data_IF_426837335709
#
_entry.id   IF_426837335709
#
_cell.length_a   1.000
_cell.length_b   1.000
_cell.length_c   1.000
_cell.angle_alpha   90.00
_cell.angle_beta   90.00
_cell.angle_gamma   90.00
#
_symmetry.space_group_name_H-M   'P 1'
#
loop_
_entity.id
_entity.type
_entity.pdbx_description
1 polymer ?
#
# COMPACT_ATOMS: atom_id res chain seq x y z
N UNK A 1 21.24 -4.69 -11.20
CA UNK A 1 19.88 -4.50 -10.99
C UNK A 1 19.17 -4.35 -12.15
N UNK A 2 17.89 -5.58 -11.91
CA UNK A 2 16.86 -6.29 -13.48
C UNK A 2 16.41 -4.49 -13.82
N UNK A 3 16.55 -5.17 -15.49
CA UNK A 3 15.81 -3.55 -16.16
C UNK A 3 14.42 -3.74 -15.21
N UNK A 4 13.89 -4.36 -14.96
CA UNK A 4 12.21 -4.12 -13.74
C UNK A 4 12.99 -3.24 -12.85
N UNK A 5 14.08 -3.44 -12.14
CA UNK A 5 14.00 -2.53 -10.73
C UNK A 5 14.64 -1.38 -11.25
N UNK A 6 15.23 -0.99 -12.58
CA UNK A 6 15.69 0.21 -12.74
C UNK A 6 14.06 1.19 -13.24
N UNK A 7 13.51 0.89 -13.66
CA UNK A 7 12.09 1.39 -14.18
C UNK A 7 11.41 1.77 -13.06
N UNK A 8 11.11 1.04 -11.89
CA UNK A 8 10.84 1.13 -10.85
C UNK A 8 11.45 2.42 -10.20
N UNK A 9 12.97 2.37 -9.85
CA UNK A 9 13.83 3.26 -9.28
C UNK A 9 13.65 4.75 -10.20
N UNK A 10 13.26 4.83 -11.11
CA UNK A 10 13.46 5.60 -12.40
C UNK A 10 12.23 6.26 -12.17
N UNK A 11 10.74 6.17 -11.66
CA UNK A 11 9.74 6.61 -11.30
C UNK A 11 9.98 7.26 -9.97
N UNK A 12 10.38 6.47 -9.01
CA UNK A 12 10.61 7.12 -7.47
C UNK A 12 11.55 8.15 -7.48
N UNK A 13 12.54 8.25 -8.36
CA UNK A 13 13.65 9.63 -8.65
C UNK A 13 12.70 11.02 -8.91
N UNK A 14 11.74 10.72 -9.54
CA UNK A 14 10.81 12.02 -9.90
C UNK A 14 10.05 12.79 -8.60
N UNK A 15 10.10 11.62 -7.34
CA UNK A 15 9.50 12.27 -6.13
C UNK A 15 8.18 12.18 -6.08
N UNK A 16 7.15 11.32 -6.95
CA UNK A 16 6.24 11.38 -6.36
C UNK A 16 5.26 11.36 -4.90
N UNK A 17 6.43 10.56 -3.93
CA UNK A 17 5.37 9.96 -2.83
C UNK A 17 5.81 11.59 -1.70
N UNK A 18 6.30 12.15 -2.05
CA UNK A 18 6.52 13.32 -0.83
C UNK A 18 5.05 14.25 -0.24
N UNK A 19 4.07 14.29 -1.26
CA UNK A 19 2.85 14.88 -1.73
C UNK A 19 2.24 14.02 -1.74
N UNK A 20 2.05 13.30 -2.05
CA UNK A 20 0.97 11.90 -2.83
C UNK A 20 0.16 12.51 -1.84
N UNK A 21 0.14 11.27 -0.45
CA UNK A 21 -0.88 11.28 0.58
C UNK A 21 -1.67 12.38 1.53
N UNK A 22 -1.01 13.30 0.94
CA UNK A 22 -1.73 14.97 1.70
C UNK A 22 -2.11 15.47 -0.36
N UNK A 23 -2.23 15.15 -0.81
CA UNK A 23 -2.71 15.91 -2.12
C UNK A 23 -3.84 14.90 -2.89
N UNK A 24 -3.33 13.87 -4.00
CA UNK A 24 -4.34 13.34 -5.05
C UNK A 24 -4.25 12.02 -3.98
N UNK A 25 -3.99 11.27 -3.30
CA UNK A 25 -4.01 10.70 -1.97
C UNK A 25 -4.57 10.61 -1.04
N UNK A 26 -5.56 11.59 -0.49
CA UNK A 26 -5.72 12.05 0.58
C UNK A 26 -6.80 11.04 0.82
N UNK A 27 -7.62 10.92 -0.08
CA UNK A 27 -8.98 9.70 0.44
C UNK A 27 -8.40 8.43 0.75
N UNK A 28 -6.96 8.29 -0.12
CA UNK A 28 -6.24 6.43 0.32
C UNK A 28 -5.87 6.75 1.74
N UNK A 29 -5.24 7.62 2.10
CA UNK A 29 -4.31 8.08 3.68
C UNK A 29 -5.57 8.06 4.68
N UNK A 30 -6.63 8.70 4.62
CA UNK A 30 -7.44 8.88 5.21
C UNK A 30 -8.09 7.41 5.44
N UNK A 31 -8.62 7.09 5.15
CA UNK A 31 -9.24 5.74 4.94
C UNK A 31 -7.86 4.52 5.47
N UNK A 32 -6.62 4.55 5.06
CA UNK A 32 -5.68 3.63 5.37
C UNK A 32 -5.44 3.95 6.99
N UNK A 33 -5.18 5.19 7.34
CA UNK A 33 -5.22 5.72 9.02
C UNK A 33 -6.17 5.14 9.80
N UNK A 34 -7.52 5.37 9.35
CA UNK A 34 -8.93 4.48 9.64
C UNK A 34 -8.82 3.19 9.96
N UNK A 35 -7.92 2.22 8.59
CA UNK A 35 -8.28 0.99 8.89
C UNK A 35 -7.28 0.39 9.66
N UNK A 36 -5.60 1.21 9.77
CA UNK A 36 -4.82 0.76 11.18
C UNK A 36 -5.80 1.13 12.13
N UNK A 37 -6.27 1.81 12.36
CA UNK A 37 -6.77 2.55 14.03
C UNK A 37 -7.90 1.58 14.51
N UNK A 38 -9.04 1.21 13.20
CA UNK A 38 -9.81 -0.25 13.41
C UNK A 38 -9.13 -1.80 14.07
N UNK A 39 -7.76 -1.89 13.80
CA UNK A 39 -7.24 -3.28 13.80
C UNK A 39 -5.92 -3.39 14.62
N UNK A 40 -5.11 -2.12 14.44
CA UNK A 40 -3.73 -2.43 15.17
C UNK A 40 -4.32 -2.84 16.79
N UNK A 41 -3.45 -3.69 17.54
CA UNK A 41 -3.60 -3.82 18.85
C UNK A 41 -3.33 -2.43 19.51
N UNK A 42 -3.53 -2.23 20.93
CA UNK A 42 -3.81 -0.84 21.66
C UNK A 42 -2.17 -0.53 21.90
N UNK A 43 -1.41 0.78 21.66
CA UNK A 43 -0.35 1.12 22.44
C UNK A 43 -0.15 0.81 23.37
N UNK A 44 1.15 0.23 23.99
CA UNK A 44 2.17 -0.16 23.40
C UNK A 44 2.38 -1.23 22.41
N UNK A 45 2.75 -0.88 21.53
CA UNK A 45 3.44 -2.45 20.47
C UNK A 45 4.47 -2.25 19.31
N UNK A 46 4.82 -3.41 19.05
CA UNK A 46 6.09 -3.32 17.84
C UNK A 46 5.05 -3.19 16.68
N UNK A 47 5.65 -2.59 15.49
CA UNK A 47 5.03 -2.31 14.28
C UNK A 47 5.98 -2.17 13.23
N UNK A 48 6.00 -3.21 12.36
CA UNK A 48 6.89 -2.89 11.23
C UNK A 48 6.90 -2.42 10.12
N UNK A 49 6.79 -1.07 9.49
CA UNK A 49 6.36 -0.52 8.24
C UNK A 49 7.19 -0.99 7.23
N UNK A 50 6.89 -1.92 6.08
CA UNK A 50 7.94 -2.70 4.88
C UNK A 50 6.94 -2.19 3.91
N UNK A 51 8.36 -1.44 3.35
CA UNK A 51 7.88 -0.48 1.94
C UNK A 51 7.65 0.53 2.08
N UNK A 52 7.60 1.36 3.75
CA UNK A 52 7.56 2.66 4.14
C UNK A 52 8.07 3.86 3.84
N UNK A 53 8.63 4.48 2.56
CA UNK A 53 8.88 5.25 2.06
C UNK A 53 9.09 6.21 3.01
N UNK A 54 8.73 7.37 2.65
CA UNK A 54 9.25 8.26 3.62
C UNK A 54 8.57 8.71 5.25
N UNK A 55 7.30 7.55 5.41
CA UNK A 55 7.39 7.11 6.77
C UNK A 55 6.16 8.07 6.99
N UNK A 56 5.16 8.28 6.14
CA UNK A 56 3.71 8.28 5.71
C UNK A 56 2.75 8.05 7.14
N UNK A 57 3.16 6.45 7.23
CA UNK A 57 2.37 5.76 8.14
C UNK A 57 3.15 6.03 9.77
N UNK A 58 4.22 5.51 8.94
CA UNK A 58 5.38 4.80 10.38
C UNK A 58 5.78 6.18 11.64
N UNK A 59 5.65 7.61 11.19
CA UNK A 59 5.94 8.63 11.68
C UNK A 59 4.38 8.86 12.85
N UNK A 60 3.60 8.77 12.19
CA UNK A 60 1.97 9.01 12.87
C UNK A 60 1.85 8.14 14.08
N UNK A 61 2.15 7.02 13.59
CA UNK A 61 2.34 5.29 14.20
C UNK A 61 3.13 5.93 16.02
N UNK A 62 4.62 6.29 15.45
CA UNK A 62 5.51 6.37 16.95
C UNK A 62 5.01 7.39 17.56
N UNK A 63 4.36 8.48 17.01
CA UNK A 63 3.98 9.89 18.00
C UNK A 63 2.37 8.79 19.14
N UNK A 64 1.75 8.51 18.25
CA UNK A 64 0.97 7.21 18.90
C UNK A 64 1.68 6.28 19.87
N UNK A 65 2.45 5.89 20.42
CA UNK A 65 3.01 5.50 21.25
C UNK A 65 3.36 4.36 20.92
N UNK A 66 3.89 3.70 19.67
CA UNK A 66 4.09 2.54 18.88
C UNK A 66 6.00 2.72 18.52
N UNK A 67 6.43 0.99 19.02
CA UNK A 67 7.56 1.47 18.62
C UNK A 67 7.60 0.59 17.19
N UNK A 68 7.97 1.96 16.56
CA UNK A 68 8.05 1.47 14.59
C UNK A 68 9.36 1.67 14.23
N UNK A 69 9.26 -0.11 13.62
CA UNK A 69 10.53 0.04 12.88
C UNK A 69 10.19 0.11 11.38
N UNK A 70 11.02 0.65 10.46
CA UNK A 70 10.41 1.19 8.99
C UNK A 70 11.87 0.48 8.18
N UNK A 71 11.02 -0.27 6.95
CA UNK A 71 12.02 -0.72 5.97
C UNK A 71 11.59 -0.43 4.78
N UNK A 72 12.84 0.20 3.90
CA UNK A 72 12.26 0.36 2.62
C UNK A 72 13.79 0.07 1.50
N UNK A 73 13.50 -0.21 0.41
CA UNK A 73 14.49 -1.00 -0.74
C UNK A 73 15.19 0.37 -1.08
N UNK A 74 14.42 1.46 -0.97
CA UNK A 74 15.51 2.17 -1.68
C UNK A 74 16.29 3.60 -0.52
N UNK A 75 17.48 3.33 -0.56
CA UNK A 75 18.12 4.59 0.37
C UNK A 75 17.68 6.07 0.72
N UNK A 76 17.13 6.39 -0.08
CA UNK A 76 17.05 7.70 -0.46
C UNK A 76 15.64 7.57 0.52
N UNK A 77 14.45 7.25 0.74
CA UNK A 77 13.35 7.05 1.30
C UNK A 77 13.61 7.26 2.66
N UNK A 78 14.61 5.83 3.33
CA UNK A 78 14.73 5.88 4.42
C UNK A 78 15.68 6.92 4.81
N UNK A 79 16.71 7.49 4.38
CA UNK A 79 16.83 8.30 4.32
C UNK A 79 16.21 10.05 4.98
N UNK A 80 15.21 10.02 4.22
CA UNK A 80 14.63 11.05 4.14
C UNK A 80 13.47 11.00 5.65
N UNK A 81 13.09 9.32 6.21
CA UNK A 81 12.46 9.03 7.06
C UNK A 81 12.74 8.92 8.33
N UNK A 82 14.49 8.39 8.16
CA UNK A 82 15.15 8.84 9.38
C UNK A 82 15.49 10.60 9.77
N UNK A 83 15.85 11.33 8.75
CA UNK A 83 15.67 12.93 9.05
C UNK A 83 14.12 13.18 9.48
N UNK A 84 13.24 12.66 9.22
CA UNK A 84 11.48 13.13 9.85
C UNK A 84 11.64 12.66 10.74
N UNK A 85 12.00 11.82 11.48
CA UNK A 85 12.04 10.76 12.90
C UNK A 85 12.85 11.74 13.66
N UNK A 86 13.80 12.57 13.07
CA UNK A 86 14.64 13.23 14.06
C UNK A 86 14.12 14.55 14.26
N UNK A 87 12.93 15.10 13.39
CA UNK A 87 12.69 16.26 13.76
C UNK A 87 11.15 15.97 14.37
N UNK A 88 11.09 14.46 15.35
CA UNK A 88 10.10 14.56 16.36
C UNK A 88 10.86 14.02 17.32
N UNK A 89 12.19 14.19 18.06
CA UNK A 89 12.40 13.59 19.26
C UNK A 89 11.86 13.22 20.27
N UNK A 90 10.46 13.83 20.49
CA UNK A 90 9.52 13.12 21.53
C UNK A 90 9.17 11.61 21.20
N UNK A 91 9.45 10.96 19.85
CA UNK A 91 8.82 9.85 19.36
C UNK A 91 9.42 9.83 18.35
N UNK A 92 10.54 9.19 18.17
CA UNK A 92 11.29 8.91 16.99
C UNK A 92 11.15 7.56 16.89
N UNK A 93 11.10 7.43 15.62
CA UNK A 93 10.97 5.90 14.59
C UNK A 93 12.04 5.07 15.34
N UNK A 94 11.90 3.82 15.87
CA UNK A 94 12.46 2.76 16.87
C UNK A 94 13.62 2.26 16.01
N UNK A 95 13.67 2.17 14.28
CA UNK A 95 14.72 2.07 13.42
C UNK A 95 13.89 2.78 11.71
N UNK A 96 15.49 3.18 10.83
CA UNK A 96 14.89 2.75 9.67
C UNK A 96 16.10 2.20 8.85
N UNK A 97 15.63 1.32 8.43
CA UNK A 97 16.97 -0.11 7.57
C UNK A 97 16.74 -0.02 6.06
N UNK A 98 17.49 -0.02 5.07
CA UNK A 98 18.09 0.04 3.61
C UNK A 98 17.59 -1.66 3.50
N UNK A 99 16.47 -2.21 3.22
CA UNK A 99 16.46 -3.32 3.22
C UNK A 99 15.46 -3.74 2.27
N UNK A 100 15.09 -4.96 1.55
CA UNK A 100 14.23 -6.01 0.66
C UNK A 100 12.80 -6.32 1.72
N UNK A 101 11.77 -6.52 0.97
CA UNK A 101 10.43 -6.77 1.73
C UNK A 101 10.32 -8.26 1.73
N UNK A 102 11.55 -9.04 0.97
CA UNK A 102 11.51 -10.68 0.97
C UNK A 102 12.49 -11.35 1.82
N UNK A 103 13.39 -10.71 2.51
CA UNK A 103 15.04 -10.74 3.44
C UNK A 103 14.35 -9.97 4.82
N UNK A 104 13.85 -10.12 5.92
CA UNK A 104 13.61 -8.69 6.87
C UNK A 104 14.56 -9.45 7.88
N UNK A 105 15.83 -7.99 8.29
CA UNK A 105 16.49 -7.63 9.14
C UNK A 105 15.80 -8.46 10.66
N UNK A 106 15.14 -8.81 11.11
CA UNK A 106 14.41 -9.06 12.33
C UNK A 106 13.76 -10.50 12.93
N UNK A 107 14.17 -10.87 13.81
CA UNK A 107 14.10 -12.20 14.45
C UNK A 107 12.57 -12.86 14.46
N UNK A 108 12.05 -13.66 14.42
CA UNK A 108 11.04 -14.82 14.34
C UNK A 108 10.03 -14.36 15.69
N UNK A 109 8.53 -13.57 15.31
CA UNK A 109 7.21 -13.71 16.30
C UNK A 109 8.17 -12.11 17.47
N UNK A 110 8.57 -11.17 16.68
CA UNK A 110 8.74 -10.05 17.46
C UNK A 110 7.67 -8.84 17.35
N UNK A 111 7.02 -8.69 15.95
CA UNK A 111 6.19 -7.77 15.58
C UNK A 111 4.52 -8.08 16.43
N UNK A 112 4.18 -6.50 16.42
CA UNK A 112 2.46 -7.15 16.81
C UNK A 112 1.78 -6.79 15.52
N UNK A 113 2.35 -5.83 14.94
CA UNK A 113 1.53 -6.02 13.54
C UNK A 113 2.95 -5.91 12.11
N UNK A 114 2.34 -5.80 11.33
CA UNK A 114 3.54 -5.38 10.40
C UNK A 114 2.59 -4.94 8.83
N UNK A 115 2.85 -3.63 8.40
CA UNK A 115 2.50 -3.25 7.20
C UNK A 115 3.29 -3.00 5.95
N UNK A 116 2.16 -3.83 5.51
CA UNK A 116 2.85 -4.16 3.86
C UNK A 116 2.18 -3.41 2.65
N UNK A 117 2.18 -1.98 2.87
CA UNK A 117 1.24 -1.16 2.17
C UNK A 117 1.85 -0.90 0.90
N UNK A 118 2.94 -1.20 -0.05
CA UNK A 118 3.78 -0.61 -0.66
C UNK A 118 4.26 -1.94 -1.42
N UNK A 119 5.02 -2.77 -0.82
CA UNK A 119 6.04 -3.88 -2.08
C UNK A 119 5.03 -4.85 -2.94
N UNK A 120 3.67 -4.94 -2.60
CA UNK A 120 3.20 -6.14 -2.93
C UNK A 120 3.36 -6.21 -4.75
N UNK A 121 2.55 -4.59 -5.21
CA UNK A 121 2.44 -4.54 -6.42
C UNK A 121 3.80 -4.01 -7.04
N UNK A 122 4.78 -4.09 -6.33
CA UNK A 122 6.30 -3.98 -7.11
C UNK A 122 6.94 -5.60 -7.29
N UNK A 123 6.88 -6.10 -6.54
CA UNK A 123 6.90 -7.85 -6.52
C UNK A 123 6.51 -8.23 -7.38
N UNK A 124 6.73 -8.16 -9.23
CA UNK A 124 6.18 -8.80 -10.29
C UNK A 124 5.54 -10.30 -10.61
N UNK A 125 6.62 -11.37 -10.07
CA UNK A 125 6.39 -12.19 -9.78
C UNK A 125 5.69 -12.98 -8.37
N UNK A 126 4.64 -13.90 -8.78
CA UNK A 126 4.13 -14.59 -7.52
C UNK A 126 5.28 -15.50 -6.04
N UNK A 127 6.33 -15.45 -6.62
CA UNK A 127 7.34 -16.35 -5.76
C UNK A 127 7.71 -15.15 -4.73
N UNK A 128 7.60 -13.87 -5.63
CA UNK A 128 8.59 -13.22 -4.43
C UNK A 128 7.18 -11.93 -3.83
N UNK A 129 6.48 -12.00 -4.13
CA UNK A 129 5.39 -11.70 -3.29
C UNK A 129 5.10 -12.56 -2.39
N UNK A 130 4.82 -14.10 -2.63
CA UNK A 130 5.07 -15.20 -1.53
C UNK A 130 5.86 -15.12 -0.40
N UNK A 131 7.05 -14.60 -0.84
CA UNK A 131 8.92 -14.65 0.09
C UNK A 131 8.02 -13.43 0.51
N UNK A 132 7.88 -12.39 0.52
CA UNK A 132 7.66 -11.42 1.14
C UNK A 132 6.22 -11.17 2.01
N UNK A 133 5.17 -12.01 1.77
CA UNK A 133 4.13 -12.17 3.23
C UNK A 133 4.68 -13.19 4.03
N UNK A 134 5.27 -13.77 4.08
CA UNK A 134 5.93 -15.56 4.26
C UNK A 134 7.00 -14.44 5.41
N UNK A 135 7.67 -13.43 4.77
CA UNK A 135 8.65 -12.61 5.63
C UNK A 135 8.06 -11.81 6.97
N UNK A 136 6.88 -11.62 6.63
CA UNK A 136 5.80 -10.61 7.52
C UNK A 136 4.91 -11.83 8.56
N UNK A 137 4.85 -12.74 7.91
CA UNK A 137 4.23 -14.11 8.92
C UNK A 137 5.80 -14.23 10.17
N UNK A 138 6.47 -14.50 9.56
CA UNK A 138 7.97 -15.24 10.05
C UNK A 138 8.00 -13.77 11.56
N UNK A 139 8.05 -12.81 11.21
CA UNK A 139 8.31 -11.78 11.82
C UNK A 139 7.44 -11.18 13.23
N UNK A 140 6.01 -11.73 12.45
CA UNK A 140 4.84 -11.48 13.12
C UNK A 140 4.58 -12.23 14.63
N UNK A 141 4.33 -11.98 15.66
CA UNK A 141 3.77 -12.65 16.91
C UNK A 141 3.01 -13.20 16.66
N UNK A 142 2.42 -14.32 16.99
CA UNK A 142 1.44 -15.63 17.11
C UNK A 142 0.28 -14.59 17.47
N UNK A 143 -0.77 -14.72 16.66
CA UNK A 143 -1.90 -13.34 16.54
C UNK A 143 -1.87 -12.16 15.94
N UNK A 144 -0.51 -12.21 16.20
CA UNK A 144 -0.19 -11.00 15.31
C UNK A 144 -0.67 -10.24 13.48
N UNK A 145 -1.37 -8.80 13.63
CA UNK A 145 -1.62 -8.51 12.29
C UNK A 145 -0.73 -8.21 11.15
N UNK A 146 -0.99 -8.60 10.21
CA UNK A 146 -0.94 -8.44 9.10
C UNK A 146 -1.59 -7.02 7.98
N UNK A 147 -1.34 -5.62 7.54
CA UNK A 147 -1.92 -4.91 6.48
C UNK A 147 -1.21 -5.39 5.46
N UNK A 148 -2.27 -5.82 4.48
CA UNK A 148 -1.33 -6.20 3.37
C UNK A 148 -1.91 -5.25 1.87
N UNK A 149 -1.53 -4.04 1.49
CA UNK A 149 -2.35 -3.48 0.19
C UNK A 149 -1.47 -4.15 -0.86
N UNK A 150 -2.43 -3.71 -2.20
CA UNK A 150 -2.31 -3.90 -3.95
C UNK A 150 -3.24 -3.14 -4.25
N UNK A 151 -2.72 -2.89 -5.38
CA UNK A 151 -3.50 -2.39 -6.77
C UNK A 151 -4.40 -2.82 -7.25
N UNK A 152 -5.64 -2.70 -7.67
CA UNK A 152 -6.65 -3.28 -8.00
C UNK A 152 -6.30 -3.33 -9.32
N UNK A 153 -6.55 -4.69 -9.90
CA UNK A 153 -6.85 -4.86 -11.52
C UNK A 153 -7.33 -3.66 -12.28
N UNK A 154 -8.43 -3.55 -11.94
CA UNK A 154 -9.48 -2.61 -12.77
C UNK A 154 -8.92 -1.03 -12.53
N UNK A 155 -7.87 -0.61 -11.66
CA UNK A 155 -7.73 0.79 -11.18
C UNK A 155 -7.22 1.60 -12.31
N UNK A 156 -6.05 0.93 -13.43
CA UNK A 156 -5.75 1.53 -14.45
C UNK A 156 -6.93 1.72 -15.40
N UNK A 157 -8.15 0.84 -15.30
CA UNK A 157 -9.02 1.49 -16.48
C UNK A 157 -9.98 2.03 -16.13
N UNK A 158 -10.23 2.11 -14.54
CA UNK A 158 -10.98 3.58 -14.71
C UNK A 158 -10.24 5.09 -14.78
N UNK A 159 -8.73 4.71 -14.05
CA UNK A 159 -8.39 5.80 -13.85
C UNK A 159 -8.22 6.50 -15.50
N UNK A 160 -7.94 5.55 -16.48
CA UNK A 160 -7.88 6.19 -18.05
C UNK A 160 -9.41 6.93 -18.48
N UNK A 161 -10.32 6.31 -18.31
CA UNK A 161 -11.69 6.61 -17.93
C UNK A 161 -12.33 8.01 -17.46
N UNK A 162 -11.66 8.11 -16.10
CA UNK A 162 -11.82 9.43 -15.61
C UNK A 162 -10.55 10.59 -15.59
N UNK A 163 -9.57 10.24 -16.13
CA UNK A 163 -8.66 11.16 -17.01
C UNK A 163 -8.48 11.64 -18.40
N UNK A 164 -9.49 10.60 -18.93
CA UNK A 164 -9.59 10.79 -20.50
C UNK A 164 -8.34 10.12 -21.25
N UNK A 165 -7.26 9.54 -20.62
CA UNK A 165 -6.29 8.74 -21.32
C UNK A 165 -6.93 7.35 -21.96
N UNK A 166 -8.38 6.79 -21.89
CA UNK A 166 -8.74 5.11 -22.02
C UNK A 166 -8.98 6.23 -23.71
N UNK A 167 -8.98 7.08 -24.49
CA UNK A 167 -9.20 7.61 -25.99
C UNK A 167 -7.81 6.93 -27.09
N UNK A 168 -6.89 7.08 -26.58
CA UNK A 168 -5.23 6.73 -26.55
C UNK A 168 -4.98 4.90 -26.66
N UNK A 169 -4.69 4.58 -28.01
CA UNK A 169 -4.68 3.05 -28.14
C UNK A 169 -3.63 2.40 -27.32
N UNK A 170 -2.38 3.18 -27.05
CA UNK A 170 -1.07 2.77 -26.15
C UNK A 170 -1.32 2.73 -24.73
N UNK A 171 -2.37 3.69 -24.09
CA UNK A 171 -3.25 3.26 -22.83
C UNK A 171 -3.97 1.98 -22.48
N UNK A 172 -5.28 2.07 -23.84
CA UNK A 172 -5.73 0.51 -24.22
C UNK A 172 -5.02 -0.44 -23.62
N UNK A 173 -4.17 -0.76 -24.84
CA UNK A 173 -3.01 -1.91 -24.43
C UNK A 173 -2.27 -2.70 -23.18
N UNK A 174 -1.96 -0.86 -22.73
CA UNK A 174 -1.11 -1.19 -21.50
C UNK A 174 -2.40 -1.50 -20.32
N UNK A 175 -3.87 -1.47 -20.25
CA UNK A 175 -5.10 -1.67 -19.70
C UNK A 175 -5.68 -2.79 -19.85
N UNK A 176 -5.63 -3.40 -21.05
CA UNK A 176 -5.64 -4.34 -21.69
C UNK A 176 -4.66 -5.90 -21.07
N UNK A 177 -3.27 -5.38 -21.14
CA UNK A 177 -2.03 -5.65 -20.07
C UNK A 177 -2.33 -6.31 -19.11
N UNK A 178 -2.69 -5.30 -18.27
CA UNK A 178 -3.42 -5.87 -16.98
C UNK A 178 -4.18 -6.13 -16.40
N UNK A 179 -5.43 -6.05 -16.83
CA UNK A 179 -6.97 -6.95 -16.97
C UNK A 179 -6.07 -8.57 -17.57
N UNK A 180 -5.32 -9.04 -18.10
CA UNK A 180 -5.17 -10.22 -18.85
C UNK A 180 -4.08 -10.82 -17.85
N UNK A 181 -2.70 -10.00 -17.51
CA UNK A 181 -2.03 -11.05 -16.43
C UNK A 181 -1.58 -10.09 -15.30
N UNK A 182 -2.60 -9.17 -15.15
CA UNK A 182 -1.95 -8.27 -13.69
C UNK A 182 -0.66 -7.09 -13.85
N UNK A 183 0.12 -6.99 -15.00
CA UNK A 183 0.90 -6.64 -15.60
C UNK A 183 0.41 -5.41 -16.21
N UNK A 184 0.63 -4.65 -15.63
CA UNK A 184 1.09 -3.03 -15.78
C UNK A 184 2.32 -2.55 -16.53
N UNK A 185 1.92 -2.04 -17.39
CA UNK A 185 3.72 -1.67 -18.53
C UNK A 185 3.36 -0.62 -18.91
N UNK A 186 4.15 0.54 -18.11
CA UNK A 186 4.10 2.32 -19.62
C UNK A 186 5.33 1.75 -20.46
N UNK A 187 5.25 1.01 -21.51
CA UNK A 187 5.88 1.46 -22.34
C UNK A 187 6.55 2.62 -23.14
N UNK A 188 6.23 3.84 -22.56
CA UNK A 188 6.47 5.14 -22.78
C UNK A 188 6.49 5.90 -22.08
N UNK A 189 7.21 6.06 -21.09
CA UNK A 189 7.29 6.48 -19.39
C UNK A 189 8.24 7.88 -19.69
N UNK A 190 9.06 8.15 -20.75
CA UNK A 190 9.34 9.46 -21.31
C UNK A 190 7.92 10.42 -21.77
N UNK A 191 7.19 9.90 -22.69
CA UNK A 191 6.56 10.72 -23.66
C UNK A 191 5.12 10.62 -22.53
N UNK A 192 4.81 9.63 -21.59
CA UNK A 192 3.85 9.70 -20.77
C UNK A 192 4.02 9.29 -19.31
N UNK A 193 4.79 10.44 -18.47
CA UNK A 193 5.35 9.96 -16.68
C UNK A 193 4.36 10.05 -16.11
N UNK A 194 3.11 10.24 -16.62
CA UNK A 194 2.02 10.34 -15.12
C UNK A 194 1.03 8.82 -15.36
N UNK A 195 1.49 7.89 -16.84
CA UNK A 195 1.23 6.77 -16.73
C UNK A 195 2.29 5.51 -15.86
N UNK A 196 1.27 5.29 -14.94
CA UNK A 196 1.79 4.21 -13.71
C UNK A 196 3.14 3.14 -14.33
N UNK A 197 4.17 2.89 -13.84
CA UNK A 197 5.07 2.24 -14.11
C UNK A 197 4.85 1.31 -14.12
N UNK A 198 5.69 -0.21 -14.07
CA UNK A 198 5.98 -1.67 -14.15
C UNK A 198 5.50 -2.01 -12.76
N UNK A 199 4.22 -2.49 -12.49
CA UNK A 199 3.44 -3.16 -11.54
C UNK A 199 2.82 -4.08 -11.67
N UNK A 200 2.05 -4.96 -10.74
CA UNK A 200 1.72 -6.19 -10.76
C UNK A 200 0.13 -5.76 -9.66
N UNK A 201 -0.95 -5.55 -10.79
CA UNK A 201 -2.63 -5.05 -10.18
C UNK A 201 -3.08 -6.86 -9.28
N UNK A 202 -3.83 -6.74 -8.52
CA UNK A 202 -4.64 -7.55 -7.93
C UNK A 202 -6.10 -8.07 -8.14
N UNK A 203 -6.39 -9.35 -8.48
CA UNK A 203 -7.27 -9.32 -8.64
C UNK A 203 -7.95 -9.64 -6.74
N UNK A 204 -9.14 -9.13 -6.46
CA UNK A 204 -9.62 -9.30 -4.71
C UNK A 204 -9.03 -10.39 -4.45
N UNK A 205 -9.18 -11.56 -5.28
CA UNK A 205 -9.17 -13.16 -5.48
C UNK A 205 -7.59 -13.31 -5.09
N UNK A 206 -6.80 -13.05 -5.96
CA UNK A 206 -5.26 -13.14 -6.09
C UNK A 206 -4.53 -12.15 -5.15
N UNK A 207 -5.11 -11.44 -4.27
CA UNK A 207 -4.57 -10.49 -2.94
C UNK A 207 -5.24 -12.22 -1.80
N UNK A 208 -6.75 -12.30 -1.36
CA UNK A 208 -6.80 -13.00 -0.95
C UNK A 208 -5.90 -14.51 -0.43
N UNK A 209 -6.12 -15.03 -1.66
CA UNK A 209 -5.21 -15.90 -1.88
C UNK A 209 -3.79 -16.02 -1.71
N UNK A 210 -3.33 -15.08 -2.06
CA UNK A 210 -1.54 -15.17 -1.61
C UNK A 210 -1.63 -14.74 -0.05
N UNK A 211 -2.09 -14.30 0.42
CA UNK A 211 -1.98 -13.82 1.63
C UNK A 211 -2.25 -15.50 2.34
N UNK A 212 -3.87 -15.98 2.23
CA UNK A 212 -3.63 -17.22 2.79
C UNK A 212 -2.35 -18.21 2.74
N UNK A 213 -1.97 -18.37 1.45
CA UNK A 213 -1.17 -19.22 0.56
C UNK A 213 0.50 -19.20 1.53
N UNK A 214 0.43 -17.80 1.60
CA UNK A 214 1.83 -17.27 2.73
C UNK A 214 1.77 -17.85 4.91
N UNK A 215 0.55 -18.22 5.09
CA UNK A 215 -0.08 -18.69 6.07
C UNK A 215 -0.93 -17.80 7.38
N UNK A 216 -1.11 -16.74 6.65
CA UNK A 216 -2.22 -16.13 7.65
C UNK A 216 -3.45 -17.04 7.29
N UNK A 217 -4.19 -16.12 8.53
CA UNK A 217 -5.95 -16.59 8.64
C UNK A 217 -6.53 -15.24 9.06
N UNK A 218 -7.99 -15.39 8.99
CA UNK A 218 -9.26 -14.61 9.43
C UNK A 218 -8.70 -13.23 8.39
N UNK A 219 -8.91 -13.49 7.20
CA UNK A 219 -8.33 -12.90 6.27
C UNK A 219 -9.68 -11.83 5.82
N UNK A 220 -9.97 -10.89 6.30
CA UNK A 220 -10.73 -9.45 5.84
C UNK A 220 -10.26 -8.77 4.23
N UNK A 221 -10.70 -8.57 3.17
CA UNK A 221 -10.76 -8.01 2.40
C UNK A 221 -11.43 -6.70 2.37
N UNK A 222 -10.72 -5.47 2.31
CA UNK A 222 -11.55 -4.00 1.88
C UNK A 222 -10.70 -3.63 0.91
N UNK A 223 -11.99 -2.87 0.26
CA UNK A 223 -12.09 -1.83 -0.40
C UNK A 223 -11.15 -0.18 0.21
N UNK A 224 -10.50 0.07 0.05
CA UNK A 224 -9.36 1.26 1.33
C UNK A 224 -10.81 2.62 0.39
N UNK A 225 -11.07 2.94 -0.61
CA UNK A 225 -11.25 4.47 -1.06
C UNK A 225 -12.79 3.65 -1.55
N UNK A 226 -12.92 2.59 -2.10
CA UNK A 226 -14.13 2.26 -2.81
C UNK A 226 -14.46 3.18 -3.96
N UNK A 227 -15.85 3.10 -4.58
CA UNK A 227 -16.29 3.91 -5.43
C UNK A 227 -15.90 5.16 -5.20
N UNK A 228 -15.83 5.79 -3.63
CA UNK A 228 -15.35 7.01 -3.81
C UNK A 228 -14.88 7.68 -4.48
N UNK A 229 -13.22 6.68 -4.61
CA UNK A 229 -12.56 6.95 -5.17
C UNK A 229 -11.84 7.83 -6.86
N UNK A 230 -13.46 7.63 -7.69
CA UNK A 230 -14.17 8.00 -8.17
C UNK A 230 -15.22 8.75 -8.57
N UNK A 231 -15.62 8.87 -7.56
CA UNK A 231 -16.99 9.90 -7.13
C UNK A 231 -17.16 10.89 -6.65
N UNK A 232 -16.66 11.13 -5.41
CA UNK A 232 -16.23 11.94 -4.15
C UNK A 232 -15.74 13.39 -4.90
N UNK A 233 -15.57 14.48 -4.71
CA UNK A 233 -15.31 15.94 -4.73
C UNK A 233 -14.08 15.98 -3.82
N UNK A 234 -12.91 15.47 -4.00
CA UNK A 234 -11.58 15.41 -2.96
C UNK A 234 -11.38 16.76 -2.60
N UNK A 235 -11.70 18.11 -3.50
CA UNK A 235 -11.32 19.15 -2.31
C UNK A 235 -12.55 19.48 -1.40
N UNK A 236 -13.41 18.93 -1.80
CA UNK A 236 -14.57 18.90 -0.60
C UNK A 236 -13.87 18.16 0.75
N UNK A 237 -13.04 17.35 1.17
CA UNK A 237 -12.14 16.68 1.85
C UNK A 237 -12.00 16.85 2.88
N UNK A 238 -11.55 18.29 3.01
CA UNK A 238 -10.68 19.58 3.74
C UNK A 238 -12.10 20.20 4.88
N UNK A 239 -13.59 19.71 4.37
CA UNK A 239 -14.62 20.05 5.26
C UNK A 239 -14.74 18.57 6.21
N UNK A 240 -14.73 19.02 7.22
CA UNK A 240 -15.12 17.80 7.94
C UNK A 240 -16.45 16.85 8.07
N UNK A 241 -17.32 17.74 7.79
CA UNK A 241 -18.68 16.96 7.64
C UNK A 241 -19.31 16.61 6.44
N UNK A 242 -18.52 16.69 5.03
CA UNK A 242 -18.15 16.10 3.91
C UNK A 242 -17.40 15.01 4.03
N UNK A 243 -16.36 15.07 4.35
CA UNK A 243 -15.52 14.12 5.12
C UNK A 243 -15.69 12.81 5.59
N UNK A 244 -16.30 12.95 6.63
CA UNK A 244 -17.12 11.96 7.70
C UNK A 244 -18.14 11.23 6.71
N UNK A 245 -19.11 12.07 6.08
CA UNK A 245 -20.27 11.43 5.30
C UNK A 245 -19.36 10.93 3.94
N UNK A 246 -18.59 10.79 3.88
CA UNK A 246 -17.86 9.87 2.46
C UNK A 246 -16.98 9.11 3.36
N UNK A 247 -16.90 9.06 4.37
CA UNK A 247 -15.66 7.97 5.01
C UNK A 247 -16.81 7.00 5.22
N UNK A 248 -18.48 7.36 6.10
CA UNK A 248 -19.55 6.83 6.43
C UNK A 248 -19.81 5.93 5.26
N UNK A 249 -20.11 6.62 4.43
CA UNK A 249 -20.34 5.74 2.80
C UNK A 249 -19.70 4.66 2.74
N UNK A 250 -17.94 5.15 2.74
CA UNK A 250 -16.98 3.69 2.29
C UNK A 250 -17.41 2.86 3.23
N UNK A 251 -17.68 3.12 5.02
CA UNK A 251 -17.36 1.65 5.51
C UNK A 251 -18.89 0.86 5.52
N UNK A 252 -20.05 1.53 4.65
CA UNK A 252 -21.45 0.68 4.46
C UNK A 252 -21.00 -0.44 3.44
N UNK A 253 -20.16 -0.18 2.66
CA UNK A 253 -19.75 -0.98 1.61
C UNK A 253 -18.43 -1.30 0.96
N UNK A 254 -17.46 -1.14 1.82
CA UNK A 254 -16.39 -1.72 1.95
C UNK A 254 -15.78 -3.06 2.01
N UNK A 255 -16.39 -4.10 2.14
CA UNK A 255 -16.20 -5.30 2.35
C UNK A 255 -17.33 -5.49 0.93
N UNK A 256 -18.31 -5.20 0.57
CA UNK A 256 -19.14 -6.07 -0.54
C UNK A 256 -18.13 -6.40 -1.46
N UNK A 257 -18.51 -7.71 -2.04
CA UNK A 257 -17.69 -8.71 -2.77
C UNK A 257 -17.68 -7.70 -3.93
N UNK A 258 -18.93 -7.25 -4.65
CA UNK A 258 -19.39 -7.05 -6.20
C UNK A 258 -18.74 -5.64 -5.82
N UNK A 259 -17.99 -4.65 -4.88
CA UNK A 259 -17.82 -3.55 -4.92
C UNK A 259 -15.90 -3.30 -4.96
N UNK A 260 -15.47 -4.38 -4.39
CA UNK A 260 -14.22 -4.91 -3.83
C UNK A 260 -13.68 -4.21 -4.87
N UNK A 261 -13.47 -5.02 -6.58
CA UNK A 261 -12.80 -4.81 -7.53
C UNK A 261 -12.79 -3.07 -8.10
N UNK A 262 -14.21 -2.57 -7.54
CA UNK A 262 -13.90 -0.98 -8.05
C UNK A 262 -13.13 -0.06 -7.27
N UNK A 263 -13.07 -0.65 -6.33
CA UNK A 263 -11.74 0.48 -5.50
C UNK A 263 -10.22 0.54 -6.43
N UNK A 264 -9.52 1.16 -6.62
CA UNK A 264 -8.15 1.53 -6.59
C UNK A 264 -7.37 0.78 -6.24
N UNK A 265 -7.50 0.83 -4.92
CA UNK A 265 -6.97 -0.08 -3.61
C UNK A 265 -7.58 -0.89 -2.90
N UNK A 266 -6.74 -2.19 -2.75
CA UNK A 266 -7.51 -3.03 -1.68
C UNK A 266 -6.79 -3.23 -0.49
N UNK A 267 -6.85 -3.52 0.60
CA UNK A 267 -6.10 -4.21 2.02
C UNK A 267 -6.73 -5.46 2.05
N UNK A 268 -5.73 -6.45 2.30
CA UNK A 268 -6.47 -7.34 3.08
C UNK A 268 -5.70 -7.13 4.71
N UNK A 269 -6.65 -7.27 5.75
CA UNK A 269 -6.00 -7.70 7.09
C UNK A 269 -6.28 -8.68 7.36
N UNK A 270 -5.37 -9.02 8.23
CA UNK A 270 -4.76 -10.92 8.79
C UNK A 270 -4.89 -11.28 9.71
N UNK A 271 -4.36 -12.63 10.15
CA UNK A 271 -4.08 -12.37 11.65
C UNK A 271 -2.85 -13.94 11.21
N UNK A 272 -1.65 -13.66 11.80
CA UNK A 272 -0.75 -15.21 12.17
C UNK A 272 -1.34 -15.93 13.10
N UNK A 273 -1.61 -17.23 12.49
CA UNK A 273 -2.55 -18.19 13.11
C UNK A 273 -1.27 -18.05 14.34
N UNK A 274 -1.84 -19.43 15.38
CA UNK A 274 -1.27 -20.19 16.42
C UNK A 274 -0.19 -21.25 15.91
#
# INVERSE_FOLDING_TARGET
MDDFETAIAEYYRLGPERDRLSTWGYLEALRTAELLGRHLPPAPGVVYDIGGAEGAYALPLARDGYEVHLVDAWPPHVAAAAEASAAQPAAPLAGCTVNDARDLPFDDGTADAVLLLGPLYHLLERADRLRALREAHRVLKSGGVLFAAAVSRYASTFDGVAMGDIVNPDFQELVQGALRDGLHRNTRPDEFPHWFTLTYFHRPADLRDEVADAGFRAIELVAVESVAAWAADTRRLNEPEYREATLRAIRRVESAPELLGASPHLMAVARRSH
#
